data_IF_124099448433
#
_entry.id   IF_124099448433
#
_cell.length_a   1.000
_cell.length_b   1.000
_cell.length_c   1.000
_cell.angle_alpha   90.00
_cell.angle_beta   90.00
_cell.angle_gamma   90.00
#
_symmetry.space_group_name_H-M   'P 1'
#
loop_
_entity.id
_entity.type
_entity.pdbx_description
1 polymer ?
#
# COMPACT_ATOMS: atom_id res chain seq x y z
N UNK A 1 -2.70 0.97 -8.81
CA UNK A 1 -2.53 -0.59 -8.31
C UNK A 1 -2.35 -1.84 -9.39
N UNK A 2 -2.68 -1.55 -10.67
CA UNK A 2 -2.38 -2.60 -11.88
C UNK A 2 -0.92 -2.68 -11.47
N UNK A 3 -0.51 -2.12 -11.79
CA UNK A 3 1.51 -2.32 -11.67
C UNK A 3 2.24 -2.98 -10.84
N UNK A 4 1.92 -2.88 -9.26
CA UNK A 4 2.58 -3.19 -8.05
C UNK A 4 1.68 -5.00 -8.07
N UNK A 5 0.82 -5.18 -8.07
CA UNK A 5 -0.08 -6.26 -8.10
C UNK A 5 0.48 -7.06 -9.62
N UNK A 6 1.04 -6.39 -10.51
CA UNK A 6 1.77 -7.64 -11.53
C UNK A 6 2.73 -8.17 -10.95
N UNK A 7 3.27 -7.18 -10.11
CA UNK A 7 4.89 -7.15 -9.93
C UNK A 7 4.92 -8.44 -8.92
N UNK A 8 3.76 -8.46 -7.90
CA UNK A 8 3.97 -9.37 -6.93
C UNK A 8 2.65 -10.57 -7.46
N UNK A 9 2.65 -10.74 -8.48
CA UNK A 9 2.10 -12.12 -9.02
C UNK A 9 3.10 -12.79 -9.84
N UNK A 10 4.37 -12.48 -10.30
CA UNK A 10 5.37 -12.97 -10.85
C UNK A 10 5.85 -14.06 -10.23
N UNK A 11 5.89 -15.40 -10.85
CA UNK A 11 7.12 -16.56 -10.22
C UNK A 11 8.10 -16.15 -9.78
N UNK A 12 8.93 -15.56 -10.56
CA UNK A 12 10.11 -14.57 -10.39
C UNK A 12 10.86 -14.09 -9.12
N UNK A 13 9.29 -12.78 -8.88
CA UNK A 13 9.03 -12.03 -7.58
C UNK A 13 8.95 -12.98 -6.31
N UNK A 14 8.43 -14.52 -6.52
CA UNK A 14 8.29 -15.02 -5.09
C UNK A 14 9.27 -15.84 -4.90
N UNK A 15 10.03 -16.02 -6.37
CA UNK A 15 11.37 -17.15 -5.70
C UNK A 15 12.16 -16.29 -5.27
N UNK A 16 12.65 -14.60 -5.52
CA UNK A 16 13.29 -14.03 -4.83
C UNK A 16 12.84 -13.62 -3.42
N UNK A 17 11.96 -13.52 -3.00
CA UNK A 17 11.21 -13.32 -1.68
C UNK A 17 10.93 -14.61 -0.54
N UNK A 18 11.48 -15.69 -1.03
CA UNK A 18 11.09 -17.26 -0.43
C UNK A 18 9.94 -17.85 -0.69
N UNK A 19 9.28 -16.97 -1.44
CA UNK A 19 7.43 -17.18 -1.18
C UNK A 19 6.77 -16.51 0.23
N UNK A 20 7.50 -15.63 0.50
CA UNK A 20 6.98 -14.57 1.59
C UNK A 20 6.19 -13.34 1.00
N UNK A 21 5.75 -12.63 1.68
CA UNK A 21 5.01 -11.04 1.32
C UNK A 21 6.02 -9.93 1.70
N UNK A 22 6.78 -9.47 0.93
CA UNK A 22 7.49 -8.25 1.46
C UNK A 22 6.68 -7.46 2.59
N UNK A 23 7.22 -6.99 3.24
CA UNK A 23 7.07 -5.89 4.36
C UNK A 23 6.22 -4.64 3.56
N UNK A 24 6.81 -4.32 3.08
CA UNK A 24 6.74 -3.13 2.05
C UNK A 24 5.65 -3.62 1.07
N UNK A 25 4.97 -4.84 0.50
CA UNK A 25 4.18 -4.97 -0.40
C UNK A 25 2.82 -5.32 0.49
N UNK A 26 2.69 -5.72 1.59
CA UNK A 26 1.79 -5.54 2.80
C UNK A 26 1.42 -4.45 2.99
N UNK A 27 2.39 -3.11 3.32
CA UNK A 27 2.01 -1.86 3.76
C UNK A 27 1.30 -1.26 2.80
N UNK A 28 1.42 -1.56 1.51
CA UNK A 28 1.46 -0.80 0.18
C UNK A 28 -0.37 -1.18 -0.04
N UNK A 29 -0.50 -2.37 0.41
CA UNK A 29 -1.63 -3.41 0.09
C UNK A 29 -2.71 -2.54 1.57
N UNK A 30 -2.37 -2.55 2.80
CA UNK A 30 -3.22 -1.81 3.71
C UNK A 30 -3.31 -0.35 3.71
N UNK A 31 -2.44 0.72 3.09
CA UNK A 31 -2.91 1.92 2.60
C UNK A 31 -3.98 1.99 1.78
N UNK A 32 -3.88 0.95 0.61
CA UNK A 32 -4.88 1.23 -0.19
C UNK A 32 -6.47 0.52 0.31
N UNK A 33 -6.13 -0.51 1.21
CA UNK A 33 -7.76 -1.07 1.93
C UNK A 33 -8.11 0.10 3.01
N UNK A 34 -7.30 1.05 3.55
CA UNK A 34 -7.45 2.10 4.20
C UNK A 34 -8.64 2.80 3.81
N UNK A 35 -8.03 3.15 2.34
CA UNK A 35 -8.44 4.35 1.38
C UNK A 35 -9.27 4.32 0.60
N UNK A 36 -10.03 2.73 0.41
CA UNK A 36 -11.22 2.49 -0.31
C UNK A 36 -12.28 3.21 -0.12
N UNK A 37 -12.66 3.03 1.01
CA UNK A 37 -13.68 3.95 1.90
C UNK A 37 -13.95 5.06 2.79
N UNK A 38 -14.83 6.26 3.05
CA UNK A 38 -15.12 6.83 4.07
C UNK A 38 -15.02 5.99 5.42
N UNK A 39 -14.17 6.70 6.72
CA UNK A 39 -14.37 6.19 7.75
C UNK A 39 -15.75 7.40 8.67
N UNK A 40 -15.85 6.95 9.81
CA UNK A 40 -16.62 7.48 10.72
C UNK A 40 -15.88 9.29 10.93
N UNK A 41 -16.52 10.11 10.71
CA UNK A 41 -15.59 11.24 10.87
C UNK A 41 -14.81 11.61 10.01
N UNK A 42 -14.48 11.16 8.73
CA UNK A 42 -13.77 12.09 7.62
C UNK A 42 -14.47 13.31 7.09
N UNK A 43 -14.16 14.01 7.21
CA UNK A 43 -14.59 15.08 6.12
C UNK A 43 -15.10 14.15 4.24
N UNK A 44 -16.27 14.58 4.49
CA UNK A 44 -16.59 13.43 2.94
C UNK A 44 -16.90 14.59 1.53
N UNK A 45 -16.24 15.59 1.95
CA UNK A 45 -15.84 16.39 0.75
C UNK A 45 -14.30 16.22 0.21
N UNK A 46 -13.60 15.49 0.79
CA UNK A 46 -11.89 14.99 0.93
C UNK A 46 -12.42 13.32 -0.09
N UNK A 47 -11.36 12.82 -1.08
CA UNK A 47 -11.38 11.45 -1.81
C UNK A 47 -11.05 10.74 0.11
N UNK A 48 -11.15 9.33 0.41
CA UNK A 48 -10.67 8.23 1.31
C UNK A 48 -9.02 8.25 1.04
N UNK A 49 -8.90 8.22 -0.66
CA UNK A 49 -7.61 8.21 -1.21
C UNK A 49 -6.68 9.21 -0.04
N UNK A 50 -7.22 10.76 -0.53
CA UNK A 50 -6.41 11.38 -0.19
C UNK A 50 -6.53 11.56 2.03
N UNK A 51 -7.13 10.79 2.05
CA UNK A 51 -7.52 11.31 3.83
C UNK A 51 -6.46 9.97 4.02
N UNK A 52 -6.83 8.94 3.87
CA UNK A 52 -5.81 7.70 4.43
C UNK A 52 -4.59 7.11 3.50
N UNK A 53 -4.90 6.41 2.16
CA UNK A 53 -4.06 6.18 1.50
C UNK A 53 -2.72 6.73 1.05
N UNK A 54 -2.78 8.08 0.49
CA UNK A 54 -1.86 9.02 0.37
C UNK A 54 -0.99 9.13 1.81
N UNK A 55 -1.44 9.86 3.05
CA UNK A 55 -0.55 9.67 4.13
C UNK A 55 0.26 8.40 4.49
N UNK A 56 -0.26 7.28 4.46
CA UNK A 56 0.37 5.86 4.37
C UNK A 56 1.05 5.59 4.01
N UNK A 57 0.95 5.56 2.06
CA UNK A 57 2.02 5.40 1.26
C UNK A 57 3.42 6.32 1.55
N UNK A 58 3.08 7.82 2.13
CA UNK A 58 4.11 8.56 2.51
C UNK A 58 5.14 8.08 3.28
N UNK A 59 4.33 7.34 4.91
CA UNK A 59 4.94 6.43 5.77
C UNK A 59 5.90 5.24 5.29
N UNK A 60 5.19 4.89 4.22
CA UNK A 60 5.35 3.26 3.92
C UNK A 60 7.00 4.15 3.16
N UNK A 61 7.21 5.05 2.22
CA UNK A 61 8.38 5.21 1.50
C UNK A 61 9.47 6.15 2.38
N UNK A 62 9.20 7.12 3.22
CA UNK A 62 9.75 7.35 4.58
C UNK A 62 10.50 6.12 5.34
N UNK A 63 10.26 5.35 5.76
CA UNK A 63 10.88 4.19 6.03
C UNK A 63 11.67 3.39 5.64
N UNK A 64 11.25 2.72 4.09
CA UNK A 64 12.04 2.41 3.49
C UNK A 64 13.29 3.05 2.83
N UNK A 65 12.99 4.40 2.79
CA UNK A 65 14.37 5.27 2.31
C UNK A 65 15.47 5.56 3.43
N UNK A 66 14.96 5.67 4.73
CA UNK A 66 15.70 5.68 5.88
C UNK A 66 16.13 4.06 6.48
N UNK A 67 16.04 3.19 5.26
CA UNK A 67 16.96 1.83 5.74
C UNK A 67 18.13 1.88 4.90
#
# INVERSE_FOLDING_TARGET
MNSLFLLATSPDFWAVTDNEVPPILFAVYQAFDEGEFHHSGDDMRLSPEVLHTQPLIAKVLERNHAS
#
